data_IF_626946855902
#
_entry.id   IF_626946855902
#
_cell.length_a   1.000
_cell.length_b   1.000
_cell.length_c   1.000
_cell.angle_alpha   90.00
_cell.angle_beta   90.00
_cell.angle_gamma   90.00
#
_symmetry.space_group_name_H-M   'P 1'
#
loop_
_entity.id
_entity.type
_entity.pdbx_description
1 polymer ?
#
# COMPACT_ATOMS: atom_id res chain seq x y z
N UNK A 1 -28.45 5.70 -1.68
CA UNK A 1 -27.00 6.15 -1.93
C UNK A 1 -26.30 5.54 -2.49
N UNK A 2 -25.10 6.09 -3.03
CA UNK A 2 -24.29 5.35 -3.33
C UNK A 2 -23.17 5.01 -2.32
N UNK A 3 -22.64 3.81 -1.54
CA UNK A 3 -22.24 3.71 -1.11
C UNK A 3 -20.55 4.59 -1.10
N UNK A 4 -19.96 5.07 -0.09
CA UNK A 4 -18.87 5.71 -0.31
C UNK A 4 -17.96 5.22 0.61
N UNK A 5 -16.80 5.10 0.56
CA UNK A 5 -15.31 4.59 0.97
C UNK A 5 -13.74 5.48 0.86
N UNK A 6 -13.16 5.65 2.22
CA UNK A 6 -11.80 6.65 1.90
C UNK A 6 -10.81 5.59 1.95
N UNK A 7 -9.63 5.06 0.80
CA UNK A 7 -8.37 4.30 1.03
C UNK A 7 -7.70 5.19 1.55
N UNK A 8 -7.35 4.89 2.28
CA UNK A 8 -5.93 5.40 2.68
C UNK A 8 -4.44 3.76 2.73
N UNK A 9 -3.55 4.46 1.44
CA UNK A 9 -2.14 4.04 0.64
C UNK A 9 -0.90 4.40 1.63
N UNK A 10 -0.21 3.05 2.50
CA UNK A 10 1.12 3.52 2.68
C UNK A 10 2.13 2.79 2.06
N UNK A 11 3.31 3.71 1.90
CA UNK A 11 4.61 2.75 1.67
C UNK A 11 5.43 3.33 2.81
N UNK A 12 5.63 1.90 3.99
CA UNK A 12 6.20 2.73 5.10
C UNK A 12 7.86 2.52 4.42
N UNK A 13 8.34 3.65 4.47
CA UNK A 13 9.82 3.24 3.90
C UNK A 13 10.72 4.01 5.72
N UNK A 14 11.98 3.68 5.49
CA UNK A 14 12.85 4.03 6.60
C UNK A 14 13.63 5.52 6.19
N UNK A 15 13.32 6.04 4.84
CA UNK A 15 14.17 7.39 4.65
C UNK A 15 13.27 8.47 4.58
N UNK A 16 11.59 8.02 4.01
CA UNK A 16 10.50 8.43 3.13
C UNK A 16 9.73 7.52 3.64
N UNK A 17 8.20 7.97 4.43
CA UNK A 17 7.08 7.12 3.80
C UNK A 17 6.14 7.94 2.96
N UNK A 18 5.78 7.49 2.32
CA UNK A 18 4.95 8.26 1.27
C UNK A 18 3.44 7.49 1.52
N UNK A 19 2.29 8.37 1.82
CA UNK A 19 1.22 7.92 1.85
C UNK A 19 0.13 8.92 0.61
N UNK A 20 -0.97 8.21 0.45
CA UNK A 20 -1.68 8.67 -0.59
C UNK A 20 -3.32 8.28 -0.03
N UNK A 21 -4.50 9.60 -0.15
CA UNK A 21 -5.70 8.72 -0.12
C UNK A 21 -6.49 9.40 -0.81
N UNK A 22 -7.98 8.14 -1.34
CA UNK A 22 -8.36 8.65 -2.61
C UNK A 22 -9.72 8.25 -1.52
N UNK A 23 -10.90 8.90 -1.89
CA UNK A 23 -12.58 8.38 -2.22
C UNK A 23 -13.08 7.81 -2.90
N UNK A 24 -13.83 6.90 -2.64
CA UNK A 24 -14.75 6.09 -3.59
C UNK A 24 -16.08 6.05 -3.70
N UNK A 25 -16.67 6.73 -4.67
CA UNK A 25 -17.96 6.82 -4.72
C UNK A 25 -18.54 6.08 -6.01
N UNK A 26 -19.09 4.93 -5.30
CA UNK A 26 -19.10 3.88 -6.04
C UNK A 26 -18.34 3.21 -6.89
N UNK A 27 -18.27 3.27 -8.58
CA UNK A 27 -16.96 2.76 -8.99
C UNK A 27 -16.32 4.23 -9.66
N UNK A 28 -16.26 5.09 -9.08
CA UNK A 28 -15.61 6.21 -9.25
C UNK A 28 -14.23 6.57 -8.19
N UNK A 29 -13.06 7.00 -8.56
CA UNK A 29 -12.24 7.02 -7.71
C UNK A 29 -11.83 9.24 -7.91
N UNK A 30 -11.91 9.57 -6.69
CA UNK A 30 -11.30 10.74 -6.53
C UNK A 30 -9.88 10.88 -5.44
N UNK A 31 -9.00 11.49 -6.07
CA UNK A 31 -7.86 12.09 -5.36
C UNK A 31 -8.33 12.57 -3.99
N UNK A 32 -7.71 12.36 -3.02
CA UNK A 32 -8.29 13.22 -1.61
C UNK A 32 -6.67 14.17 -1.67
N UNK A 33 -5.70 13.16 -1.18
CA UNK A 33 -4.36 13.64 -0.53
C UNK A 33 -2.95 12.58 -0.75
N UNK A 34 -1.97 13.19 -1.26
CA UNK A 34 -0.89 12.94 -1.53
C UNK A 34 0.30 13.34 -0.67
N UNK A 35 1.11 12.99 0.29
CA UNK A 35 2.06 13.79 0.90
C UNK A 35 3.10 12.43 1.34
N UNK A 36 4.34 13.22 2.04
CA UNK A 36 5.53 12.52 2.76
C UNK A 36 5.64 12.51 4.12
N UNK A 37 6.05 11.28 4.66
CA UNK A 37 6.85 12.18 6.27
C UNK A 37 8.54 11.86 5.65
N UNK A 38 9.15 13.05 5.80
CA UNK A 38 10.35 12.57 5.53
C UNK A 38 11.35 12.32 7.01
N UNK A 39 11.80 11.16 6.88
CA UNK A 39 12.36 10.47 8.07
C UNK A 39 14.03 10.48 7.82
N UNK A 40 14.16 10.54 6.88
CA UNK A 40 16.25 10.80 6.58
C UNK A 40 16.82 11.99 7.73
N UNK A 41 15.93 13.08 8.04
CA UNK A 41 16.60 14.05 8.88
C UNK A 41 16.35 13.77 10.19
N UNK A 42 16.42 12.44 10.78
CA UNK A 42 16.17 11.93 12.54
C UNK A 42 17.38 10.58 12.62
N UNK A 43 18.20 10.45 12.91
CA UNK A 43 19.27 9.83 13.31
C UNK A 43 18.65 8.05 14.00
N UNK A 44 18.03 8.39 15.52
CA UNK A 44 17.10 7.86 15.43
C UNK A 44 16.57 6.68 15.09
N UNK A 45 16.55 5.20 14.94
CA UNK A 45 15.80 4.38 14.26
C UNK A 45 14.36 4.55 15.04
N UNK A 46 14.77 4.56 16.80
CA UNK A 46 12.79 4.55 17.32
C UNK A 46 12.10 5.69 17.33
N UNK A 47 12.57 6.88 16.87
CA UNK A 47 12.32 8.21 16.65
C UNK A 47 11.32 8.01 15.42
N UNK A 48 11.69 7.38 14.23
CA UNK A 48 11.59 7.21 13.21
C UNK A 48 10.55 6.64 13.41
N UNK A 49 10.12 4.95 13.96
CA UNK A 49 9.17 4.33 13.91
C UNK A 49 7.98 5.36 14.86
N UNK A 50 8.69 5.87 16.09
CA UNK A 50 7.50 6.66 16.57
C UNK A 50 6.62 7.41 15.84
N UNK A 51 7.48 8.69 14.85
CA UNK A 51 7.12 9.11 13.98
C UNK A 51 6.22 8.59 13.01
N UNK A 52 6.40 7.59 12.33
CA UNK A 52 5.26 6.66 11.43
C UNK A 52 4.08 6.55 12.32
N UNK A 53 4.40 5.37 13.70
CA UNK A 53 3.30 5.43 14.62
C UNK A 53 2.12 6.87 14.42
N UNK A 54 2.61 7.86 15.12
CA UNK A 54 2.20 9.20 15.09
C UNK A 54 1.18 9.99 13.53
N UNK A 55 1.88 9.62 12.52
CA UNK A 55 1.80 10.14 11.51
C UNK A 55 0.20 9.60 11.11
N UNK A 56 0.73 7.91 10.98
CA UNK A 56 -0.51 7.12 10.75
C UNK A 56 -1.75 7.55 11.28
N UNK A 57 -1.62 6.89 12.91
CA UNK A 57 -2.59 7.76 13.76
C UNK A 57 -3.18 9.31 12.97
N UNK A 58 -2.67 10.12 13.02
CA UNK A 58 -3.02 11.84 12.74
C UNK A 58 -3.60 11.36 11.41
N UNK A 59 -3.59 10.73 10.28
CA UNK A 59 -4.05 10.61 9.14
C UNK A 59 -5.28 9.79 8.96
N UNK A 60 -5.67 8.83 10.15
CA UNK A 60 -6.39 8.46 10.70
C UNK A 60 -7.59 8.81 11.47
N UNK A 61 -7.03 9.35 12.03
CA UNK A 61 -8.02 10.55 12.51
C UNK A 61 -8.57 11.83 12.13
N UNK A 62 -7.90 11.61 11.34
CA UNK A 62 -7.94 13.38 10.07
C UNK A 62 -9.40 13.31 9.18
N UNK A 63 -9.12 11.57 8.52
CA UNK A 63 -9.64 11.31 7.31
C UNK A 63 -10.39 10.23 7.28
N UNK A 64 -10.60 9.52 8.82
CA UNK A 64 -11.66 8.40 8.83
C UNK A 64 -11.21 7.49 7.45
N UNK A 65 -10.32 6.58 7.44
CA UNK A 65 -10.14 6.03 6.15
C UNK A 65 -10.62 4.59 6.73
N UNK A 66 -11.90 3.72 5.72
CA UNK A 66 -12.41 2.74 6.01
C UNK A 66 -11.41 1.70 6.03
N UNK A 67 -10.66 1.43 4.98
CA UNK A 67 -9.48 0.38 4.52
C UNK A 67 -8.04 1.26 4.27
N UNK A 68 -7.04 0.69 4.85
CA UNK A 68 -5.41 0.63 4.84
C UNK A 68 -5.19 -0.19 3.50
N UNK A 69 -4.44 0.17 2.84
CA UNK A 69 -3.71 -0.60 2.11
C UNK A 69 -1.92 -0.31 2.17
N UNK A 70 -1.00 -1.11 2.33
CA UNK A 70 0.00 -0.79 2.33
C UNK A 70 0.87 -1.53 1.29
N UNK A 71 2.04 -1.02 0.49
CA UNK A 71 3.34 -1.85 0.18
C UNK A 71 3.99 -3.28 0.98
N UNK A 72 4.00 -4.31 0.59
CA UNK A 72 5.11 -5.51 0.81
C UNK A 72 6.25 -5.18 1.18
N UNK A 73 7.17 -5.34 1.86
CA UNK A 73 8.18 -5.43 1.12
C UNK A 73 8.84 -6.41 1.04
N UNK A 74 9.75 -5.74 -0.43
CA UNK A 74 10.40 -6.74 -1.27
C UNK A 74 11.93 -7.79 -0.59
N UNK A 75 11.67 -8.23 -1.23
CA UNK A 75 13.02 -9.74 -0.64
C UNK A 75 14.07 -8.86 -1.59
N UNK A 76 15.29 -8.25 -0.27
CA UNK A 76 16.07 -7.05 -1.04
C UNK A 76 17.53 -8.51 -0.50
N UNK A 77 18.36 -7.77 -0.93
CA UNK A 77 19.99 -9.10 -0.63
C UNK A 77 20.52 -8.45 0.86
N UNK A 78 19.66 -7.36 1.37
CA UNK A 78 20.42 -7.13 2.50
C UNK A 78 19.34 -6.86 4.03
N UNK A 79 19.39 -8.35 4.63
CA UNK A 79 18.64 -8.63 5.89
C UNK A 79 18.69 -7.74 6.81
N UNK A 80 19.64 -6.74 7.22
CA UNK A 80 19.16 -5.50 7.90
C UNK A 80 18.67 -4.65 7.45
N UNK A 81 18.77 -3.71 6.15
CA UNK A 81 17.60 -3.28 5.59
C UNK A 81 16.41 -3.22 5.78
N UNK A 82 15.91 -5.06 5.49
CA UNK A 82 14.82 -5.45 5.37
C UNK A 82 14.65 -5.58 6.99
N UNK A 83 14.80 -5.55 7.72
CA UNK A 83 14.39 -5.76 8.86
C UNK A 83 13.89 -4.68 9.75
N UNK A 84 14.82 -3.36 9.28
CA UNK A 84 14.51 -2.32 9.84
C UNK A 84 13.31 -1.62 9.23
N UNK A 85 13.50 -1.94 7.45
CA UNK A 85 11.60 -1.75 6.62
C UNK A 85 10.46 -2.40 7.51
N UNK A 86 10.90 -3.61 7.98
CA UNK A 86 9.32 -4.18 8.45
C UNK A 86 9.34 -3.93 9.55
N UNK A 87 10.51 -3.40 10.60
CA UNK A 87 9.53 -2.53 11.84
C UNK A 87 8.86 -1.55 11.57
N UNK A 88 9.63 -0.45 10.63
CA UNK A 88 8.46 0.51 9.37
C UNK A 88 6.78 0.27 9.89
N UNK A 89 6.82 -0.74 8.50
CA UNK A 89 5.61 -1.19 8.07
C UNK A 89 4.93 -1.84 9.27
N UNK A 90 5.44 -2.76 10.35
CA UNK A 90 4.59 -3.17 11.39
C UNK A 90 3.79 -1.88 12.44
N UNK A 91 4.88 -1.22 12.43
CA UNK A 91 3.68 0.14 13.22
C UNK A 91 3.73 0.65 12.26
N UNK A 92 3.73 0.85 11.10
CA UNK A 92 2.28 1.65 10.87
C UNK A 92 1.11 0.26 10.73
N UNK A 93 1.10 -0.52 10.73
CA UNK A 93 -0.10 -1.64 10.77
C UNK A 93 -0.34 -1.76 11.95
N UNK A 94 0.36 -1.45 13.36
CA UNK A 94 -0.01 -1.36 14.69
C UNK A 94 -0.75 0.12 14.50
N UNK A 95 -0.41 1.15 14.29
CA UNK A 95 -1.44 2.26 14.21
C UNK A 95 -2.52 2.00 13.52
N UNK A 96 -2.77 1.63 12.47
CA UNK A 96 -4.05 1.23 11.80
C UNK A 96 -5.14 0.46 12.07
N UNK A 97 -4.45 -0.74 12.88
CA UNK A 97 -4.93 -2.03 13.88
C UNK A 97 -5.33 -1.64 15.28
N UNK A 98 -4.83 -0.62 15.73
CA UNK A 98 -5.30 -0.08 17.15
C UNK A 98 -6.68 0.56 16.76
N UNK A 99 -7.01 0.89 15.26
CA UNK A 99 -8.12 1.61 15.38
C UNK A 99 -8.91 1.04 14.44
N UNK A 100 -8.96 -0.59 15.00
CA UNK A 100 -9.75 -1.48 13.75
C UNK A 100 -9.89 -1.24 12.94
N UNK A 101 -9.13 -0.27 11.94
CA UNK A 101 -8.92 -0.26 10.55
C UNK A 101 -8.70 -1.76 9.66
N UNK A 102 -9.37 -2.17 8.94
CA UNK A 102 -8.38 -3.48 7.78
C UNK A 102 -7.84 -3.11 6.99
N UNK A 103 -6.64 -3.98 7.20
CA UNK A 103 -5.63 -3.45 6.21
C UNK A 103 -5.23 -4.79 5.32
N UNK A 104 -4.58 -4.50 4.14
CA UNK A 104 -4.25 -5.17 3.20
C UNK A 104 -2.99 -5.03 2.21
N UNK A 105 -2.10 -5.71 2.06
CA UNK A 105 -0.86 -6.12 1.73
C UNK A 105 -0.77 -6.12 0.49
N UNK A 106 0.03 -5.48 -0.55
CA UNK A 106 -0.10 -5.78 -1.85
C UNK A 106 1.51 -6.01 -2.30
N UNK A 107 2.29 -6.90 -2.92
CA UNK A 107 3.56 -6.96 -3.28
C UNK A 107 4.04 -5.33 -4.58
N UNK A 108 4.87 -5.14 -4.48
CA UNK A 108 5.23 -3.64 -5.64
C UNK A 108 4.55 -4.29 -7.18
N UNK A 109 4.99 -5.84 -7.38
CA UNK A 109 4.35 -5.56 -8.79
C UNK A 109 3.16 -5.96 -8.81
N UNK A 110 2.29 -6.22 -8.03
CA UNK A 110 1.08 -6.41 -8.04
C UNK A 110 0.43 -4.78 -8.26
N UNK A 111 1.12 -3.92 -6.89
CA UNK A 111 0.69 -2.64 -7.63
C UNK A 111 0.73 -2.02 -9.09
N UNK A 112 1.91 -2.12 -9.30
CA UNK A 112 2.31 -2.23 -10.67
C UNK A 112 1.59 -2.54 -11.68
N UNK A 113 0.88 -4.26 -11.46
CA UNK A 113 0.10 -4.93 -12.57
C UNK A 113 -1.52 -3.88 -12.66
N UNK A 114 -1.64 -3.88 -11.51
CA UNK A 114 -2.67 -3.38 -11.32
C UNK A 114 -3.58 -1.99 -11.93
N UNK A 115 -1.97 -0.88 -11.64
CA UNK A 115 -2.55 0.21 -12.47
C UNK A 115 -1.57 0.22 -14.09
N UNK A 116 -0.72 -0.25 -14.17
CA UNK A 116 -0.71 -0.27 -15.60
C UNK A 116 -0.59 -1.58 -16.75
N UNK A 117 -1.09 -2.88 -16.28
CA UNK A 117 -1.07 -3.70 -16.69
C UNK A 117 -0.03 -4.23 -16.80
N UNK A 118 1.19 -4.20 -16.65
CA UNK A 118 2.73 -4.31 -16.33
C UNK A 118 3.30 -4.57 -15.16
N UNK A 119 3.09 -5.75 -14.49
CA UNK A 119 4.36 -5.93 -12.97
C UNK A 119 5.85 -5.09 -13.44
N UNK A 120 6.30 -5.72 -14.48
CA UNK A 120 7.65 -4.79 -15.09
C UNK A 120 7.98 -3.24 -14.99
N UNK A 121 6.86 -2.56 -14.56
CA UNK A 121 6.78 -1.16 -14.99
C UNK A 121 7.26 -0.21 -14.53
N UNK A 122 8.29 0.99 -14.91
CA UNK A 122 8.72 1.23 -14.10
C UNK A 122 8.05 2.55 -12.82
N UNK A 123 8.93 2.93 -11.99
CA UNK A 123 8.37 4.14 -11.20
C UNK A 123 7.38 5.12 -11.88
N UNK A 124 8.05 6.05 -13.11
CA UNK A 124 7.30 7.19 -13.75
C UNK A 124 6.57 6.23 -14.55
N UNK A 125 5.86 5.59 -14.96
CA UNK A 125 5.01 4.81 -15.79
C UNK A 125 3.88 4.72 -14.74
N UNK A 126 4.33 4.26 -13.73
CA UNK A 126 2.73 3.94 -12.59
C UNK A 126 2.38 5.24 -12.30
N UNK A 127 3.54 6.69 -11.99
CA UNK A 127 3.03 8.03 -11.37
C UNK A 127 2.48 8.51 -12.84
N UNK A 128 3.06 8.31 -14.03
CA UNK A 128 2.07 8.85 -15.31
C UNK A 128 0.25 8.26 -15.11
N UNK A 129 0.11 7.01 -14.87
CA UNK A 129 -1.23 6.16 -15.40
C UNK A 129 -1.76 6.75 -13.80
N UNK A 130 -1.17 6.87 -12.61
CA UNK A 130 -1.93 7.70 -11.37
C UNK A 130 -2.65 9.43 -11.72
N UNK A 131 -1.31 9.88 -12.30
CA UNK A 131 -1.74 11.11 -12.65
C UNK A 131 -3.26 10.93 -13.34
N UNK A 132 -3.29 10.64 -14.76
CA UNK A 132 -4.29 9.80 -15.65
C UNK A 132 -5.72 9.84 -14.84
N UNK A 133 -5.17 8.14 -14.25
CA UNK A 133 -6.68 7.84 -13.47
C UNK A 133 -6.94 9.03 -12.64
N UNK A 134 -6.88 9.82 -11.53
CA UNK A 134 -6.91 10.67 -10.55
C UNK A 134 -6.96 12.08 -10.87
N UNK A 135 -6.91 12.48 -12.48
CA UNK A 135 -6.99 13.99 -12.60
C UNK A 135 -5.55 14.53 -11.93
N UNK A 136 -4.37 14.66 -11.96
CA UNK A 136 -3.96 15.09 -10.89
C UNK A 136 -2.88 16.24 -12.31
N UNK A 137 -3.42 17.23 -11.73
CA UNK A 137 -2.30 18.44 -12.64
C UNK A 137 -1.07 18.42 -12.85
N UNK A 138 -0.31 17.81 -11.86
CA UNK A 138 1.07 18.10 -11.16
C UNK A 138 1.43 16.79 -10.25
N UNK A 139 2.67 16.15 -10.89
CA UNK A 139 3.08 14.98 -9.57
C UNK A 139 3.84 15.99 -8.94
N UNK A 140 4.41 14.54 -8.03
CA UNK A 140 5.33 15.34 -6.59
C UNK A 140 6.30 14.82 -7.51
N UNK A 141 7.41 16.13 -6.78
CA UNK A 141 9.13 16.08 -7.27
C UNK A 141 9.33 14.68 -7.00
N UNK A 142 9.01 14.25 -6.29
CA UNK A 142 9.73 12.82 -5.59
C UNK A 142 8.67 11.73 -5.56
N UNK A 143 8.62 10.86 -6.63
CA UNK A 143 7.95 9.83 -6.93
C UNK A 143 7.71 8.75 -6.04
N UNK A 144 8.64 8.57 -4.78
CA UNK A 144 8.70 7.58 -3.87
C UNK A 144 7.44 7.90 -3.21
N UNK A 145 6.84 9.56 -3.14
CA UNK A 145 5.72 9.84 -2.21
C UNK A 145 4.07 9.07 -3.08
N UNK A 146 4.37 8.93 -4.59
CA UNK A 146 3.14 8.37 -5.25
C UNK A 146 2.62 7.25 -5.08
N UNK A 147 3.79 6.02 -4.63
CA UNK A 147 4.10 4.67 -4.15
C UNK A 147 2.94 4.06 -3.12
N UNK A 148 2.33 5.35 -2.06
CA UNK A 148 1.34 5.30 -0.58
C UNK A 148 0.08 5.47 -1.91
N UNK A 149 0.25 6.06 -2.55
CA UNK A 149 -1.15 6.08 -3.71
C UNK A 149 -1.33 5.34 -4.73
N UNK A 150 0.03 4.45 -5.21
CA UNK A 150 -0.42 3.33 -5.67
C UNK A 150 -0.66 2.48 -4.61
N UNK A 151 -0.81 2.21 -3.62
CA UNK A 151 -1.15 1.07 -3.34
C UNK A 151 -3.12 1.39 -2.96
N UNK A 152 -2.66 2.30 -2.53
CA UNK A 152 -4.66 2.90 -2.82
C UNK A 152 -5.54 2.52 -3.91
N UNK A 153 -4.78 2.96 -5.13
CA UNK A 153 -5.16 2.44 -6.09
C UNK A 153 -5.40 1.02 -6.80
N UNK A 154 -4.56 0.51 -6.54
CA UNK A 154 -4.51 -1.22 -6.09
C UNK A 154 -5.11 -1.45 -5.71
N UNK A 155 -5.34 -1.13 -4.11
CA UNK A 155 -6.84 -1.73 -3.28
C UNK A 155 -7.87 -1.55 -3.86
N UNK A 156 -8.19 -0.02 -4.28
CA UNK A 156 -9.62 -0.15 -4.76
C UNK A 156 -9.74 -1.06 -6.31
N UNK A 157 -9.05 -1.46 -7.04
CA UNK A 157 -9.00 -2.45 -8.23
C UNK A 157 -9.14 -4.26 -7.99
N UNK A 158 -8.87 -3.95 -6.55
CA UNK A 158 -8.46 -5.83 -5.89
C UNK A 158 -10.08 -5.56 -5.03
N UNK A 159 -10.19 -4.37 -4.31
CA UNK A 159 -11.17 -4.32 -3.78
C UNK A 159 -12.64 -4.84 -4.87
N UNK A 160 -12.90 -6.08 -4.08
CA UNK A 160 -14.27 -6.29 -5.15
C UNK A 160 -14.17 -7.68 -5.94
N UNK A 161 -13.30 -7.76 -6.22
CA UNK A 161 -12.50 -9.26 -6.84
C UNK A 161 -12.46 -9.94 -5.31
N UNK A 162 -13.61 -10.78 -5.19
CA UNK A 162 -13.14 -11.70 -4.33
C UNK A 162 -12.20 -12.46 -4.51
N UNK A 163 -11.36 -12.97 -4.24
CA UNK A 163 -10.06 -13.72 -4.48
C UNK A 163 -10.79 -14.98 -3.97
N UNK A 164 -11.28 -15.88 -4.66
CA UNK A 164 -12.05 -16.93 -4.34
C UNK A 164 -10.56 -17.64 -4.59
N UNK A 165 -9.53 -17.21 -3.63
CA UNK A 165 -8.76 -18.01 -3.74
C UNK A 165 -8.86 -19.78 -4.09
N UNK A 166 -8.83 -20.26 -4.99
CA UNK A 166 -8.90 -21.75 -4.85
C UNK A 166 -9.25 -22.50 -4.11
N UNK A 167 -10.29 -22.46 -3.17
CA UNK A 167 -10.93 -23.21 -2.25
C UNK A 167 -10.67 -24.99 -2.29
N UNK A 168 -9.56 -25.10 -2.16
CA UNK A 168 -8.82 -26.77 -1.95
C UNK A 168 -9.95 -27.41 -1.25
N UNK A 169 -10.74 -28.11 -1.61
CA UNK A 169 -11.42 -29.04 -0.62
C UNK A 169 -10.83 -29.90 0.39
N UNK A 170 -9.63 -29.96 0.07
CA UNK A 170 -8.84 -30.85 0.95
C UNK A 170 -7.06 -30.83 0.84
N UNK A 171 -6.51 -31.24 1.42
CA UNK A 171 -5.30 -31.72 1.11
C UNK A 171 -4.78 -32.52 -0.16
N UNK A 172 -5.68 -33.38 -0.02
CA UNK A 172 -5.18 -34.18 -1.91
C UNK A 172 -5.56 -33.02 -2.95
N UNK A 173 -6.45 -32.66 -3.17
CA UNK A 173 -6.63 -31.22 -4.37
C UNK A 173 -5.63 -30.47 -4.34
N UNK A 174 -4.77 -30.04 -3.22
CA UNK A 174 -3.70 -29.19 -3.46
C UNK A 174 -2.63 -29.80 -4.31
N UNK A 175 -2.23 -31.00 -3.30
CA UNK A 175 -1.19 -31.25 -3.67
C UNK A 175 -1.08 -31.75 -5.78
N UNK A 176 -2.29 -32.60 -6.23
CA UNK A 176 -2.54 -32.75 -7.56
C UNK A 176 -2.45 -31.40 -8.38
N UNK A 177 -2.41 -30.46 -7.71
CA UNK A 177 -2.74 -28.73 -8.72
C UNK A 177 -1.64 -28.23 -8.52
N UNK A 178 -0.60 -28.53 -7.59
CA UNK A 178 0.63 -28.26 -7.56
C UNK A 178 1.88 -29.47 -7.38
N UNK A 179 1.95 -30.35 -8.30
CA UNK A 179 2.76 -31.53 -7.83
C UNK A 179 4.21 -31.04 -8.59
N UNK A 180 4.70 -30.02 -8.99
CA UNK A 180 5.64 -29.14 -9.14
C UNK A 180 6.51 -28.64 -8.32
N UNK A 181 5.49 -28.00 -6.73
CA UNK A 181 5.66 -28.09 -5.71
C UNK A 181 5.94 -28.77 -4.07
N UNK A 182 5.82 -29.85 -4.74
CA UNK A 182 5.47 -30.82 -3.68
C UNK A 182 6.67 -31.73 -3.90
N UNK A 183 8.06 -31.90 -3.60
CA UNK A 183 9.13 -32.50 -3.92
C UNK A 183 10.04 -31.96 -2.72
#
# INVERSE_FOLDING_TARGET
MQTEKIILGIDPGTTIMGFGLIKVVGKKMEFLQLNELQLKKYDDHYVKLRLIFERTIELIETHHPDEIAIEAPFFGKNVQSMLKLGRAQGVAMAAGLSRQIPITEYSPKKIKMAITGNGNASKEQVAKMLQSLLGLKELPKNLDSTDGLAAAVCHFYNSGRVEVGKSYSGWAAFVKQNEDRVK
#
